data_IF_090340117104
#
_entry.id   IF_090340117104
#
_cell.length_a   1.000
_cell.length_b   1.000
_cell.length_c   1.000
_cell.angle_alpha   90.00
_cell.angle_beta   90.00
_cell.angle_gamma   90.00
#
_symmetry.space_group_name_H-M   'P 1'
#
loop_
_entity.id
_entity.type
_entity.pdbx_description
1 polymer ?
#
# COMPACT_ATOMS: atom_id res chain seq x y z
N UNK A 1 17.34 5.27 31.78
CA UNK A 1 16.84 5.47 30.35
C UNK A 1 17.47 4.47 29.51
N UNK A 2 18.17 3.41 30.32
CA UNK A 2 18.55 2.30 28.81
C UNK A 2 17.31 1.33 29.26
N UNK A 3 16.88 1.39 30.30
CA UNK A 3 15.54 0.19 29.93
C UNK A 3 14.30 0.53 28.69
N UNK A 4 13.88 1.83 28.97
CA UNK A 4 12.93 2.62 28.30
C UNK A 4 13.44 2.59 26.54
N UNK A 5 14.45 2.70 26.22
CA UNK A 5 15.42 2.59 24.94
C UNK A 5 14.95 1.18 24.44
N UNK A 6 15.56 0.35 25.20
CA UNK A 6 15.27 -0.93 24.90
C UNK A 6 14.20 -1.31 24.38
N UNK A 7 13.02 -0.83 25.55
CA UNK A 7 11.85 -1.25 25.66
C UNK A 7 11.01 -0.93 23.68
N UNK A 8 11.23 -0.03 23.94
CA UNK A 8 11.07 0.90 22.71
C UNK A 8 11.48 0.23 21.08
N UNK A 9 12.92 -0.09 21.27
CA UNK A 9 13.50 -0.77 19.95
C UNK A 9 12.58 -2.13 20.17
N UNK A 10 12.75 -2.75 20.82
CA UNK A 10 11.62 -4.15 20.76
C UNK A 10 10.47 -4.19 20.37
N UNK A 11 9.53 -3.33 20.95
CA UNK A 11 8.29 -2.68 20.01
C UNK A 11 8.65 -2.38 18.28
N UNK A 12 9.45 -1.86 17.94
CA UNK A 12 9.67 -1.26 16.63
C UNK A 12 9.97 -2.55 16.37
N UNK A 13 10.88 -3.43 16.28
CA UNK A 13 11.15 -4.70 15.93
C UNK A 13 10.38 -5.24 15.97
N UNK A 14 9.92 -5.96 16.73
CA UNK A 14 8.36 -6.94 16.80
C UNK A 14 7.45 -6.37 16.08
N UNK A 15 6.85 -5.26 15.24
CA UNK A 15 6.93 -4.70 14.30
C UNK A 15 6.59 -4.76 13.10
N UNK A 16 8.02 -4.46 12.91
CA UNK A 16 8.74 -4.63 11.76
C UNK A 16 8.64 -5.91 11.09
N UNK A 17 9.18 -6.75 11.97
CA UNK A 17 8.98 -8.95 11.82
C UNK A 17 7.76 -8.89 11.12
N UNK A 18 6.37 -7.98 12.33
CA UNK A 18 5.04 -8.94 11.92
C UNK A 18 4.89 -8.39 10.32
N UNK A 19 4.69 -6.76 10.16
CA UNK A 19 4.96 -6.33 8.78
C UNK A 19 5.75 -7.00 7.53
N UNK A 20 6.43 -7.36 7.98
CA UNK A 20 7.65 -8.54 6.82
C UNK A 20 6.94 -9.84 6.70
N UNK A 21 6.62 -10.32 8.02
CA UNK A 21 5.43 -11.34 7.49
C UNK A 21 4.00 -11.65 7.20
N UNK A 22 3.27 -10.49 6.95
CA UNK A 22 1.91 -9.78 6.32
C UNK A 22 1.28 -10.15 7.65
N UNK A 23 1.72 -10.34 9.04
CA UNK A 23 1.11 -10.43 10.21
C UNK A 23 0.60 -9.41 11.10
N UNK A 24 -0.84 -8.98 11.39
CA UNK A 24 -1.63 -7.52 11.73
C UNK A 24 -0.39 -7.25 13.03
N UNK A 25 -0.08 -6.37 13.20
CA UNK A 25 0.40 -5.39 14.26
C UNK A 25 0.00 -5.41 15.49
N UNK A 26 1.05 -6.88 16.46
CA UNK A 26 0.60 -7.06 17.63
C UNK A 26 0.69 -6.00 18.51
N UNK A 27 0.58 -4.82 18.53
CA UNK A 27 0.27 -3.88 19.38
C UNK A 27 -0.83 -2.89 19.02
N UNK A 28 -1.11 -3.02 17.98
CA UNK A 28 -2.31 -1.94 17.27
C UNK A 28 -1.72 -0.76 17.18
N UNK A 29 -0.75 -0.25 17.24
CA UNK A 29 -0.28 1.18 17.41
C UNK A 29 -0.26 1.75 15.75
N UNK A 30 -0.96 3.87 16.07
CA UNK A 30 -1.07 3.62 14.70
C UNK A 30 0.14 3.75 13.92
N UNK A 31 0.17 3.53 12.71
CA UNK A 31 0.96 3.84 11.76
C UNK A 31 2.07 5.55 12.01
N UNK A 32 3.03 6.09 11.94
CA UNK A 32 3.41 7.56 12.16
C UNK A 32 2.90 7.81 10.93
N UNK A 33 2.49 9.29 11.69
CA UNK A 33 1.94 10.44 10.44
C UNK A 33 2.55 10.26 9.42
N UNK A 34 3.69 10.11 9.49
CA UNK A 34 4.49 10.73 8.04
C UNK A 34 4.20 9.80 6.69
N UNK A 35 3.86 8.38 7.34
CA UNK A 35 3.61 7.10 6.62
C UNK A 35 2.09 7.16 6.17
N UNK A 36 1.23 7.85 6.61
CA UNK A 36 -0.26 7.89 6.45
C UNK A 36 -0.38 8.67 4.83
N UNK A 37 0.22 9.57 4.76
CA UNK A 37 0.13 10.14 3.12
C UNK A 37 0.45 9.31 2.09
N UNK A 38 1.35 8.39 2.31
CA UNK A 38 2.05 7.66 1.14
C UNK A 38 0.93 6.95 0.40
N UNK A 39 -0.42 6.43 1.31
CA UNK A 39 -0.60 5.18 1.05
C UNK A 39 -2.03 5.40 0.74
N UNK A 40 -2.30 6.52 -0.09
CA UNK A 40 -3.81 7.39 -0.42
C UNK A 40 -3.53 7.84 -2.15
N UNK A 41 -3.29 7.07 -3.11
CA UNK A 41 -2.87 7.11 -4.33
C UNK A 41 -2.66 5.87 -5.28
N UNK A 42 -3.41 4.93 -4.75
CA UNK A 42 -3.42 3.92 -5.72
C UNK A 42 -4.58 3.37 -6.49
N UNK A 43 -6.06 4.12 -6.36
CA UNK A 43 -7.06 3.51 -7.11
C UNK A 43 -7.62 4.66 -7.18
N UNK A 44 -7.74 4.93 -8.20
CA UNK A 44 -9.06 5.73 -9.83
C UNK A 44 -8.74 6.25 -10.71
N UNK A 45 -7.81 5.64 -11.50
CA UNK A 45 -7.50 6.12 -13.23
C UNK A 45 -9.08 6.04 -13.92
N UNK A 46 -9.63 6.73 -13.42
CA UNK A 46 -10.66 6.88 -14.68
C UNK A 46 -10.93 7.34 -15.51
N UNK A 47 -10.96 6.76 -16.93
CA UNK A 47 -11.57 6.95 -18.22
C UNK A 47 -10.33 8.06 -18.91
N UNK A 48 -9.81 7.23 -19.83
CA UNK A 48 -9.65 7.52 -20.95
C UNK A 48 -11.11 6.54 -21.91
N UNK A 49 -12.18 6.90 -22.35
CA UNK A 49 -12.65 6.47 -23.85
C UNK A 49 -12.06 6.43 -25.08
N UNK A 50 -11.23 5.63 -25.22
CA UNK A 50 -11.10 6.00 -27.11
C UNK A 50 -11.35 4.65 -27.37
N UNK A 51 -12.81 4.56 -28.14
CA UNK A 51 -12.82 3.37 -29.42
C UNK A 51 -11.85 2.59 -30.15
N UNK A 52 -11.58 1.36 -29.85
CA UNK A 52 -11.00 0.58 -30.89
C UNK A 52 -11.99 -0.22 -31.64
N UNK A 53 -12.81 0.84 -32.69
CA UNK A 53 -13.57 0.26 -34.32
C UNK A 53 -12.52 0.09 -35.06
N UNK A 54 -11.76 -0.38 -35.46
CA UNK A 54 -10.83 -0.11 -36.57
C UNK A 54 -10.08 -1.37 -36.94
N UNK A 55 -11.16 -2.59 -36.74
CA UNK A 55 -10.56 -3.71 -37.71
C UNK A 55 -11.73 -4.40 -38.10
N UNK A 56 -12.66 -3.76 -38.71
CA UNK A 56 -13.44 -4.96 -39.62
C UNK A 56 -13.96 -4.40 -41.07
N UNK A 57 -12.77 -4.17 -41.31
CA UNK A 57 -12.59 -4.31 -43.04
C UNK A 57 -12.39 -5.83 -43.84
N UNK A 58 -13.52 -6.12 -43.66
CA UNK A 58 -13.70 -7.38 -44.33
C UNK A 58 -15.43 -7.79 -45.00
N UNK A 59 -15.86 -6.91 -45.37
CA UNK A 59 -17.18 -7.17 -46.21
C UNK A 59 -17.44 -5.89 -47.00
N UNK A 60 -17.11 -5.39 -48.24
CA UNK A 60 -17.96 -4.76 -49.10
C UNK A 60 -17.51 -5.37 -50.79
N UNK A 61 -18.35 -6.00 -51.49
CA UNK A 61 -18.13 -6.56 -52.73
C UNK A 61 -17.82 -6.59 -53.51
#
# INVERSE_FOLDING_TARGET
MRKLVEWVLNITQARYDAHRAGEPDPYDLPPPEELTAESHDHSADGRDTMESEASNERSIA
#
